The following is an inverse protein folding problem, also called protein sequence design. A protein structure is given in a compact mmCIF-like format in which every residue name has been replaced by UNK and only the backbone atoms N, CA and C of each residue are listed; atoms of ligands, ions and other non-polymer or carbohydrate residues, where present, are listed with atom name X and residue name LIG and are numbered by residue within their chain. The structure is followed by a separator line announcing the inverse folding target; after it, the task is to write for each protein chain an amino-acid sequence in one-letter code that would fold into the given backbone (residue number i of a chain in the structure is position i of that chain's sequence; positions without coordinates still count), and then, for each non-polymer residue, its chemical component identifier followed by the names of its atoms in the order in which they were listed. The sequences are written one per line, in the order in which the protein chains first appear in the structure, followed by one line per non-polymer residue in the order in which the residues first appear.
data_IF_727503376689
#
_entry.id   IF_727503376689
#
_cell.length_a   1.000
_cell.length_b   1.000
_cell.length_c   1.000
_cell.angle_alpha   90.00
_cell.angle_beta   90.00
_cell.angle_gamma   90.00
#
_symmetry.space_group_name_H-M   'P 1'
#
loop_
_entity.id
_entity.type
_entity.pdbx_description
1 polymer ?
#
# COMPACT_ATOMS: atom_id res chain seq x y z
N UNK A 1 -9.77 -27.40 -3.10
CA UNK A 1 -8.30 -27.17 -3.75
C UNK A 1 -7.25 -26.72 -2.77
N UNK A 2 -5.94 -27.13 -2.60
CA UNK A 2 -4.97 -26.75 -1.67
C UNK A 2 -4.99 -25.00 -2.36
N UNK A 3 -4.64 -23.96 -1.73
CA UNK A 3 -4.24 -22.54 -1.64
C UNK A 3 -2.87 -22.91 -2.87
N UNK A 4 -2.90 -22.14 -3.61
CA UNK A 4 -2.27 -21.39 -4.68
C UNK A 4 -2.01 -22.58 -6.15
N UNK A 5 -3.10 -23.70 -5.88
CA UNK A 5 -3.96 -24.45 -6.77
C UNK A 5 -4.25 -23.67 -8.03
N UNK A 6 -3.74 -23.81 -9.28
CA UNK A 6 -3.99 -22.89 -10.39
C UNK A 6 -4.60 -23.71 -11.91
N UNK A 7 -5.54 -23.82 -12.46
CA UNK A 7 -6.36 -24.20 -13.07
C UNK A 7 -6.43 -23.34 -14.76
N UNK A 8 -5.83 -23.50 -16.27
CA UNK A 8 -6.01 -22.82 -16.92
C UNK A 8 -6.78 -23.62 -18.05
N UNK A 9 -8.03 -23.18 -18.71
CA UNK A 9 -8.84 -23.52 -19.51
C UNK A 9 -8.08 -23.66 -21.07
N UNK A 10 -8.56 -24.34 -21.71
CA UNK A 10 -7.78 -24.39 -23.21
C UNK A 10 -8.56 -23.37 -23.78
N UNK A 11 -8.08 -22.86 -25.17
CA UNK A 11 -8.13 -22.13 -25.78
C UNK A 11 -9.25 -22.59 -26.97
N UNK A 12 -10.42 -21.50 -26.65
CA UNK A 12 -11.49 -21.57 -27.93
C UNK A 12 -11.30 -20.55 -28.89
N UNK A 13 -10.77 -21.15 -30.18
CA UNK A 13 -10.98 -20.24 -31.27
C UNK A 13 -12.70 -19.14 -31.22
N UNK A 14 -12.88 -17.79 -31.58
CA UNK A 14 -13.73 -17.45 -31.83
C UNK A 14 -13.57 -17.52 -33.64
N UNK A 15 -14.88 -16.88 -33.99
CA UNK A 15 -15.33 -17.19 -35.30
C UNK A 15 -14.53 -15.81 -35.98
N UNK A 16 -14.40 -15.05 -35.40
CA UNK A 16 -13.57 -13.69 -35.57
C UNK A 16 -12.19 -13.52 -35.55
N UNK A 17 -11.41 -14.88 -35.66
CA UNK A 17 -10.02 -15.09 -34.98
C UNK A 17 -9.43 -14.74 -33.83
N UNK A 18 -9.93 -14.42 -33.21
CA UNK A 18 -9.68 -13.36 -31.60
C UNK A 18 -9.33 -15.23 -30.89
N UNK A 19 -9.11 -15.72 -30.32
CA UNK A 19 -9.10 -16.87 -29.40
C UNK A 19 -8.81 -16.86 -27.61
N UNK A 20 -9.18 -16.86 -27.27
CA UNK A 20 -9.69 -16.31 -25.60
C UNK A 20 -9.28 -17.39 -24.40
N UNK A 21 -8.99 -17.62 -23.80
CA UNK A 21 -8.59 -18.48 -22.68
C UNK A 21 -8.70 -18.12 -21.02
N UNK A 22 -9.30 -18.74 -19.83
CA UNK A 22 -9.28 -18.31 -18.61
C UNK A 22 -8.11 -19.07 -17.96
N UNK A 23 -7.88 -18.36 -16.88
CA UNK A 23 -7.40 -18.76 -15.54
C UNK A 23 -8.01 -18.82 -14.50
N UNK A 24 -8.13 -19.77 -13.57
CA UNK A 24 -8.43 -19.66 -11.92
C UNK A 24 -7.48 -19.81 -11.17
N UNK A 25 -7.09 -19.24 -10.26
CA UNK A 25 -6.35 -19.34 -8.71
C UNK A 25 -7.18 -19.79 -7.80
N UNK A 26 -6.97 -20.69 -7.36
CA UNK A 26 -7.36 -20.71 -5.84
C UNK A 26 -6.23 -19.79 -4.65
N UNK A 27 -7.02 -18.89 -4.05
CA UNK A 27 -6.46 -17.80 -3.23
C UNK A 27 -7.25 -17.83 -1.96
N UNK A 28 -7.00 -18.49 -0.70
CA UNK A 28 -7.36 -18.42 0.34
C UNK A 28 -8.70 -19.31 0.89
N UNK A 29 -9.22 -20.60 -0.13
CA UNK A 29 -10.09 -21.22 -0.42
C UNK A 29 -11.12 -20.52 -1.58
N UNK A 30 -11.02 -19.01 -1.58
CA UNK A 30 -11.86 -18.76 -3.02
C UNK A 30 -11.08 -18.75 -4.71
N UNK A 31 -12.08 -18.81 -5.33
CA UNK A 31 -11.27 -19.20 -7.34
C UNK A 31 -11.70 -17.73 -7.36
N UNK A 32 -10.95 -17.58 -8.13
CA UNK A 32 -10.54 -16.16 -8.45
C UNK A 32 -9.93 -15.92 -10.02
N UNK A 33 -10.78 -15.75 -11.04
CA UNK A 33 -10.61 -15.73 -12.46
C UNK A 33 -10.44 -14.47 -13.69
N UNK A 34 -9.36 -15.08 -14.29
CA UNK A 34 -9.02 -13.46 -15.42
C UNK A 34 -8.74 -14.65 -16.79
N UNK A 35 -9.54 -13.66 -17.95
CA UNK A 35 -9.12 -13.96 -18.89
C UNK A 35 -7.49 -13.09 -19.41
N UNK A 36 -7.18 -14.13 -20.60
CA UNK A 36 -6.52 -14.48 -20.95
C UNK A 36 -6.07 -14.57 -22.88
N UNK A 37 -5.54 -13.66 -23.39
CA UNK A 37 -5.13 -13.58 -24.42
C UNK A 37 -4.40 -15.38 -24.92
N UNK A 38 -4.75 -15.92 -25.93
CA UNK A 38 -3.78 -17.10 -26.53
C UNK A 38 -3.15 -16.70 -27.01
N UNK A 39 -2.82 -15.86 -27.75
CA UNK A 39 -2.00 -15.43 -28.14
C UNK A 39 -0.26 -15.32 -27.29
N UNK A 40 -0.44 -15.21 -26.06
CA UNK A 40 -0.07 -15.00 -24.84
C UNK A 40 0.56 -16.57 -24.61
N UNK A 41 -0.58 -17.17 -24.86
CA UNK A 41 -0.30 -18.58 -23.97
C UNK A 41 0.56 -19.77 -24.87
N UNK A 42 0.60 -19.00 -25.99
CA UNK A 42 1.34 -19.94 -27.26
C UNK A 42 2.84 -19.96 -26.99
N UNK A 43 3.23 -18.58 -26.16
CA UNK A 43 4.60 -18.24 -26.08
C UNK A 43 4.87 -18.73 -24.69
N UNK A 44 3.73 -19.12 -23.43
CA UNK A 44 3.88 -19.44 -22.57
C UNK A 44 4.22 -21.39 -22.15
N UNK A 45 3.78 -22.10 -23.18
CA UNK A 45 3.99 -23.44 -23.15
C UNK A 45 5.73 -23.48 -22.83
N UNK A 46 6.44 -22.10 -23.12
CA UNK A 46 7.95 -22.54 -22.88
C UNK A 46 8.15 -21.62 -21.15
N UNK A 47 6.96 -21.03 -20.58
CA UNK A 47 6.77 -19.99 -19.59
C UNK A 47 6.98 -21.28 -17.87
N UNK A 48 7.97 -21.63 -17.81
CA UNK A 48 8.27 -21.48 -16.39
C UNK A 48 8.82 -20.81 -15.81
N UNK A 49 9.13 -19.36 -16.66
CA UNK A 49 9.97 -18.93 -16.44
C UNK A 49 9.23 -17.51 -15.79
N UNK A 50 9.46 -16.91 -14.65
CA UNK A 50 9.46 -15.94 -14.01
C UNK A 50 8.60 -14.85 -15.20
N UNK A 51 7.43 -14.63 -14.90
CA UNK A 51 6.36 -13.49 -15.18
C UNK A 51 6.77 -12.01 -15.28
N UNK A 52 7.95 -11.64 -16.16
CA UNK A 52 8.68 -10.12 -16.26
C UNK A 52 7.05 -8.94 -16.36
N UNK A 53 5.75 -9.46 -15.81
CA UNK A 53 5.01 -8.85 -16.76
C UNK A 53 5.04 -7.56 -15.53
N UNK A 54 4.56 -6.34 -15.91
CA UNK A 54 4.56 -5.26 -15.01
C UNK A 54 3.08 -5.03 -14.10
N UNK A 55 3.65 -4.14 -13.61
CA UNK A 55 1.98 -3.43 -12.61
C UNK A 55 1.76 -2.15 -12.86
N UNK A 56 0.52 -1.76 -13.17
CA UNK A 56 -0.14 -0.34 -12.82
C UNK A 56 -0.30 0.00 -11.06
N UNK A 57 0.43 0.96 -11.00
CA UNK A 57 0.37 2.21 -9.70
C UNK A 57 -0.74 2.81 -10.18
N UNK A 58 -1.83 3.29 -9.25
CA UNK A 58 -2.64 4.13 -9.39
C UNK A 58 -2.42 5.14 -7.76
N UNK A 59 -2.17 5.75 -8.27
CA UNK A 59 -1.40 6.88 -7.43
C UNK A 59 -2.62 8.33 -7.02
N UNK A 60 -4.18 7.61 -6.65
CA UNK A 60 -5.35 7.86 -6.16
C UNK A 60 -5.81 8.23 -4.88
N UNK A 61 -5.00 7.16 -3.68
CA UNK A 61 -5.82 7.21 -2.02
C UNK A 61 -5.17 8.51 -2.26
N UNK A 62 -6.24 9.39 -1.73
CA UNK A 62 -5.75 11.05 -0.68
C UNK A 62 -5.44 10.13 0.68
N UNK A 63 -4.19 11.68 0.91
CA UNK A 63 -3.36 11.97 2.32
C UNK A 63 -2.26 10.20 2.19
N UNK A 64 -2.23 9.33 1.38
CA UNK A 64 -1.32 8.58 1.06
C UNK A 64 0.26 9.08 0.62
N UNK A 65 1.28 8.53 0.46
CA UNK A 65 2.17 9.17 -0.27
C UNK A 65 3.30 8.11 -0.71
N UNK A 66 3.12 7.36 -1.88
CA UNK A 66 4.27 6.17 -2.82
C UNK A 66 5.42 6.56 -2.94
N UNK A 67 6.19 5.77 -2.64
CA UNK A 67 7.46 5.99 -3.08
C UNK A 67 8.29 4.99 -3.31
N UNK A 68 9.14 4.98 -4.72
CA UNK A 68 10.33 4.05 -5.48
C UNK A 68 11.85 4.29 -4.89
N UNK A 69 12.13 3.99 -3.93
CA UNK A 69 13.53 3.76 -2.73
C UNK A 69 12.92 5.13 -2.09
N UNK A 70 14.17 6.28 -2.79
CA UNK A 70 13.60 7.72 -2.32
C UNK A 70 13.18 8.33 -3.11
N UNK A 71 12.50 8.37 -4.06
CA UNK A 71 11.90 9.29 -5.06
C UNK A 71 10.69 8.85 -4.79
N UNK A 72 9.28 10.18 -4.27
CA UNK A 72 8.07 10.22 -4.18
C UNK A 72 7.32 10.07 -6.15
N UNK A 73 6.64 9.21 -6.00
CA UNK A 73 5.74 8.69 -7.19
C UNK A 73 4.44 10.21 -6.96
N UNK A 74 4.47 11.20 -8.03
CA UNK A 74 3.50 12.09 -8.27
C UNK A 74 2.44 11.97 -9.37
N UNK A 75 2.86 10.92 -10.65
CA UNK A 75 1.90 10.69 -11.35
C UNK A 75 0.80 10.24 -10.93
N UNK A 76 -0.15 10.12 -11.55
CA UNK A 76 -1.27 9.48 -11.16
C UNK A 76 -1.11 8.10 -11.15
N UNK A 77 -1.33 7.21 -12.84
CA UNK A 77 -0.61 6.11 -12.82
C UNK A 77 0.51 6.20 -13.99
N UNK A 78 1.01 5.19 -12.84
CA UNK A 78 2.40 4.82 -13.13
C UNK A 78 2.91 3.22 -13.65
N UNK A 79 3.45 2.63 -14.93
CA UNK A 79 3.90 1.31 -14.41
C UNK A 79 5.15 1.09 -14.43
N UNK A 80 5.07 0.00 -13.39
CA UNK A 80 6.75 -0.76 -12.92
C UNK A 80 6.64 -1.82 -13.41
N UNK A 81 8.04 -1.93 -13.68
CA UNK A 81 8.21 -3.64 -13.76
C UNK A 81 8.04 -4.53 -12.39
N UNK A 82 8.01 -6.08 -12.96
CA UNK A 82 7.93 -6.60 -11.92
C UNK A 82 8.89 -7.20 -10.71
N UNK A 83 8.85 -7.10 -9.50
CA UNK A 83 9.86 -7.03 -9.09
C UNK A 83 9.66 -5.83 -7.87
N UNK A 84 9.64 -5.07 -8.31
CA UNK A 84 9.37 -3.63 -7.55
C UNK A 84 8.53 -3.20 -6.74
N UNK A 85 9.31 -2.79 -5.44
CA UNK A 85 8.50 -2.40 -3.91
C UNK A 85 8.43 -1.15 -3.87
N UNK A 86 7.49 -0.99 -3.98
CA UNK A 86 6.51 0.58 -3.38
C UNK A 86 6.55 0.93 -1.78
N UNK A 87 6.69 1.97 -0.97
CA UNK A 87 6.57 1.98 0.06
C UNK A 87 5.64 3.20 0.07
N UNK A 88 4.88 3.31 1.22
CA UNK A 88 3.85 4.27 1.74
C UNK A 88 3.87 4.34 2.89
N UNK A 89 3.55 5.44 3.34
CA UNK A 89 3.16 6.14 4.43
C UNK A 89 1.57 7.66 4.39
N UNK A 90 1.63 7.93 5.20
CA UNK A 90 0.57 9.04 5.71
C UNK A 90 1.62 10.01 4.95
N UNK A 91 0.67 11.17 4.77
CA UNK A 91 1.12 12.80 4.82
C UNK A 91 1.87 12.94 5.98
N UNK A 92 0.50 13.39 6.80
CA UNK A 92 1.38 13.81 8.08
C UNK A 92 1.39 12.39 9.31
N UNK A 93 2.33 11.73 9.58
CA UNK A 93 2.13 10.72 10.68
C UNK A 93 1.83 10.91 11.72
N UNK A 94 1.44 12.31 12.56
CA UNK A 94 0.58 12.62 13.36
C UNK A 94 -0.66 12.80 13.52
N UNK A 95 -1.32 13.21 12.47
CA UNK A 95 -2.42 13.75 11.97
C UNK A 95 -3.34 12.32 10.79
N UNK A 96 -2.71 11.17 10.46
CA UNK A 96 -3.60 10.53 9.68
C UNK A 96 -3.25 8.65 10.12
N UNK A 97 -3.62 8.26 10.15
CA UNK A 97 -3.28 6.41 10.39
C UNK A 97 -3.41 6.08 9.37
N UNK A 98 -2.37 5.10 9.34
CA UNK A 98 -2.23 3.75 8.00
C UNK A 98 -3.02 2.47 8.49
N UNK A 99 -3.83 2.20 7.25
CA UNK A 99 -4.17 0.68 7.34
C UNK A 99 -3.46 0.34 5.69
N UNK A 100 -3.23 -1.03 5.52
CA UNK A 100 -3.24 -1.79 4.59
C UNK A 100 -1.45 -1.83 4.56
N UNK A 101 -0.98 -2.23 3.98
CA UNK A 101 0.24 -2.72 3.68
C UNK A 101 1.69 -1.64 3.56
N UNK A 102 2.50 -1.76 4.39
CA UNK A 102 3.44 -0.52 4.06
C UNK A 102 4.33 -0.30 2.75
N UNK A 103 4.20 -1.60 2.51
CA UNK A 103 5.11 -2.11 1.17
C UNK A 103 4.63 -3.19 0.67
N UNK A 104 4.09 -2.89 -0.60
CA UNK A 104 3.74 -3.61 -1.67
C UNK A 104 4.56 -3.39 -3.39
N UNK A 105 4.74 -5.21 -3.42
CA UNK A 105 5.79 -5.75 -4.22
C UNK A 105 5.21 -6.08 -5.61
N UNK A 106 5.52 -5.69 -7.09
CA UNK A 106 4.90 -6.34 -7.78
C UNK A 106 5.32 -7.29 -8.41
N UNK A 107 4.19 -8.24 -8.61
CA UNK A 107 4.43 -10.05 -8.63
C UNK A 107 3.25 -10.25 -9.70
N UNK A 108 3.56 -10.98 -10.94
CA UNK A 108 2.59 -11.25 -11.65
C UNK A 108 1.53 -9.99 -12.40
N UNK A 109 2.03 -9.34 -12.33
CA UNK A 109 1.08 -8.39 -13.06
C UNK A 109 0.24 -7.51 -12.21
N UNK A 110 0.31 -8.04 -10.40
CA UNK A 110 -0.60 -7.32 -9.58
C UNK A 110 0.75 -7.22 -8.56
N UNK A 111 -0.62 -6.16 -8.05
CA UNK A 111 0.38 -5.42 -6.34
C UNK A 111 -0.08 -6.30 -5.04
N UNK A 112 0.73 -7.23 -4.63
CA UNK A 112 1.14 -7.99 -3.48
C UNK A 112 0.20 -6.79 -2.61
N UNK A 113 -0.52 -7.37 -1.36
CA UNK A 113 -0.90 -7.17 -0.45
C UNK A 113 -2.00 -6.20 -0.16
N UNK A 114 -2.22 -5.84 0.86
CA UNK A 114 -3.67 -4.70 0.95
C UNK A 114 -3.59 -3.25 0.69
N UNK A 115 -3.94 -2.90 -0.15
CA UNK A 115 -4.20 -1.51 -0.49
C UNK A 115 -3.90 -0.43 0.53
N UNK A 116 -2.57 0.38 0.49
CA UNK A 116 -2.54 1.54 1.56
C UNK A 116 -3.61 2.56 1.58
N UNK A 117 -4.20 2.85 2.77
CA UNK A 117 -5.11 3.79 3.17
C UNK A 117 -5.05 4.71 4.06
N UNK A 118 -4.98 5.93 4.10
CA UNK A 118 -4.48 6.81 5.64
C UNK A 118 -5.93 7.56 5.56
N UNK A 119 -6.64 7.34 7.01
CA UNK A 119 -7.73 7.96 7.91
C UNK A 119 -7.36 9.28 8.65
N UNK A 120 -8.03 9.92 8.58
CA UNK A 120 -8.08 11.52 9.43
C UNK A 120 -7.94 10.50 10.91
N UNK A 121 -7.31 11.50 11.83
CA UNK A 121 -7.19 11.53 13.29
C UNK A 121 -8.45 12.34 13.78
N UNK A 122 -8.75 12.46 14.91
CA UNK A 122 -9.54 13.40 15.68
C UNK A 122 -9.25 15.11 15.20
N UNK A 123 -8.68 15.69 15.05
CA UNK A 123 -8.37 16.68 13.96
C UNK A 123 -9.05 17.05 12.70
N UNK A 124 -8.54 15.81 12.23
CA UNK A 124 -9.39 15.85 10.29
C UNK A 124 -10.72 15.96 10.91
N UNK A 125 -11.06 15.49 11.45
CA UNK A 125 -13.08 15.09 11.86
C UNK A 125 -12.97 15.73 12.51
N UNK A 126 -13.48 17.59 12.91
CA UNK A 126 -13.82 18.30 13.81
C UNK A 126 -13.56 17.96 15.28
N UNK A 127 -12.62 17.08 15.78
CA UNK A 127 -12.40 16.96 17.11
C UNK A 127 -13.21 15.86 17.54
N UNK A 128 -14.04 14.63 16.82
CA UNK A 128 -14.91 13.75 16.82
C UNK A 128 -14.33 12.88 17.99
N UNK A 129 -14.92 12.79 19.10
CA UNK A 129 -14.70 12.01 19.74
C UNK A 129 -13.85 10.16 19.86
N UNK A 130 -14.33 9.50 18.60
CA UNK A 130 -14.59 8.27 17.92
C UNK A 130 -13.37 7.87 17.46
N UNK A 131 -12.93 8.87 16.54
CA UNK A 131 -11.50 9.22 16.20
C UNK A 131 -10.63 9.15 17.33
N UNK A 132 -9.35 8.33 17.12
CA UNK A 132 -7.99 8.51 17.99
C UNK A 132 -7.54 9.77 17.67
N UNK A 133 -6.86 10.48 18.88
CA UNK A 133 -6.13 11.68 19.39
C UNK A 133 -5.29 12.00 18.28
N UNK A 134 -4.70 13.28 17.65
CA UNK A 134 -3.63 13.57 16.78
C UNK A 134 -3.07 13.80 17.72
N UNK A 135 -1.54 13.70 17.19
CA UNK A 135 -0.20 13.97 17.64
C UNK A 135 0.35 15.12 16.64
N UNK A 136 0.31 16.48 17.58
CA UNK A 136 1.02 17.52 16.82
C UNK A 136 2.10 17.35 17.20
N UNK A 137 3.37 17.39 16.42
CA UNK A 137 4.56 17.01 16.54
C UNK A 137 5.09 18.70 16.06
N UNK A 138 5.92 19.51 17.12
CA UNK A 138 6.81 20.30 16.88
C UNK A 138 8.34 20.29 17.34
N UNK A 139 9.40 21.02 16.95
CA UNK A 139 10.62 21.00 17.21
C UNK A 139 11.47 22.39 17.31
N UNK A 140 12.43 22.61 18.17
CA UNK A 140 12.97 23.57 18.61
C UNK A 140 14.64 23.58 18.55
N UNK A 141 15.42 24.56 17.66
CA UNK A 141 16.81 23.82 18.34
C UNK A 141 17.71 23.02 17.59
N UNK A 142 16.63 22.51 16.32
CA UNK A 142 17.06 21.34 15.46
C UNK A 142 16.13 20.94 14.54
N UNK A 143 16.12 20.72 13.43
CA UNK A 143 15.04 19.60 12.37
C UNK A 143 14.39 18.49 12.67
N UNK A 144 13.24 18.07 12.16
CA UNK A 144 13.29 17.01 12.50
C UNK A 144 12.82 16.89 10.64
N UNK A 145 12.23 15.29 10.19
CA UNK A 145 11.97 14.44 9.46
C UNK A 145 11.14 13.24 9.46
N UNK A 146 10.08 13.06 8.32
CA UNK A 146 9.88 12.28 8.02
C UNK A 146 10.19 11.03 7.30
N UNK A 147 10.63 9.54 7.24
CA UNK A 147 11.04 8.83 6.89
C UNK A 147 10.55 8.48 5.57
N UNK A 148 10.77 7.68 4.73
CA UNK A 148 9.34 6.75 3.72
C UNK A 148 8.55 5.84 4.11
N UNK A 149 9.22 5.31 5.25
CA UNK A 149 8.48 4.21 6.06
C UNK A 149 7.27 4.68 7.29
N UNK A 150 7.57 6.11 7.38
CA UNK A 150 6.68 6.86 8.27
C UNK A 150 6.87 6.70 9.89
N UNK A 151 8.11 6.70 10.11
CA UNK A 151 9.31 7.02 11.14
C UNK A 151 9.72 8.43 11.38
N UNK A 152 9.55 9.41 12.64
CA UNK A 152 10.12 10.50 12.80
C UNK A 152 11.62 10.47 13.04
N UNK A 153 11.93 11.23 11.95
CA UNK A 153 13.65 11.06 12.28
C UNK A 153 13.67 12.44 12.93
N UNK A 154 14.42 12.27 14.10
CA UNK A 154 15.14 13.86 15.29
C UNK A 154 16.33 13.96 15.34
N UNK A 155 16.88 14.96 14.72
CA UNK A 155 18.42 15.16 14.73
C UNK A 155 18.86 15.45 16.25
N UNK A 156 20.48 15.51 16.55
CA UNK A 156 20.72 15.75 17.18
C UNK A 156 20.74 17.46 18.28
N UNK A 157 20.14 17.14 19.22
CA UNK A 157 20.08 18.57 19.59
C UNK A 157 18.93 19.47 19.43
N UNK A 158 18.23 18.16 19.13
CA UNK A 158 16.20 18.72 18.66
C UNK A 158 15.31 18.59 20.00
N UNK A 159 14.95 19.57 19.96
CA UNK A 159 13.97 19.53 21.49
C UNK A 159 12.77 19.36 20.42
N UNK A 160 12.09 18.07 20.90
CA UNK A 160 11.09 17.55 20.06
C UNK A 160 9.21 18.31 20.91
N UNK A 161 8.59 18.48 20.66
CA UNK A 161 7.50 18.64 21.49
C UNK A 161 6.47 17.82 20.69
N UNK A 162 5.44 16.55 21.47
CA UNK A 162 4.68 16.02 21.24
C UNK A 162 3.28 16.28 22.19
N UNK A 163 2.26 16.96 20.99
CA UNK A 163 1.35 17.28 21.82
C UNK A 163 -0.25 16.31 21.43
N UNK A 164 -0.59 15.84 22.44
CA UNK A 164 -1.55 14.84 21.94
C UNK A 164 -2.79 15.66 22.00
N UNK A 165 -3.36 16.06 21.33
CA UNK A 165 -4.63 16.68 21.07
C UNK A 165 -6.27 16.12 21.08
N UNK A 166 -6.66 15.87 22.01
CA UNK A 166 -7.87 15.79 23.00
C UNK A 166 -8.72 16.82 23.67
N UNK A 167 -9.79 16.90 23.49
CA UNK A 167 -10.56 17.35 24.33
C UNK A 167 -10.88 17.65 25.43
N UNK A 168 -10.69 18.32 26.31
CA UNK A 168 -10.41 18.40 27.97
C UNK A 168 -12.00 17.46 28.58
N UNK A 169 -12.92 18.05 27.77
CA UNK A 169 -14.44 17.37 28.52
C UNK A 169 -14.40 16.04 28.57
N UNK A 170 -13.57 14.96 27.47
CA UNK A 170 -13.52 13.59 27.13
C UNK A 170 -12.50 13.05 28.74
N UNK A 171 -12.02 13.59 28.59
CA UNK A 171 -10.86 13.50 30.09
C UNK A 171 -9.25 13.51 29.54
N UNK A 172 -8.60 13.11 30.18
CA UNK A 172 -7.23 13.56 29.84
C UNK A 172 -6.50 12.04 29.40
N UNK A 173 -6.02 12.25 28.28
CA UNK A 173 -5.35 11.02 27.42
C UNK A 173 -4.15 10.68 28.16
N UNK A 174 -4.33 9.50 28.06
CA UNK A 174 -3.01 8.75 28.41
C UNK A 174 -2.12 8.13 27.40
N UNK A 175 -0.83 8.71 27.35
CA UNK A 175 0.32 8.19 27.16
C UNK A 175 0.71 6.63 26.95
N UNK A 176 0.69 5.76 25.92
CA UNK A 176 1.63 4.41 26.59
C UNK A 176 2.69 4.22 25.39
N UNK A 177 3.94 4.32 25.64
CA UNK A 177 4.89 3.35 24.83
C UNK A 177 5.37 2.27 24.66
N UNK A 178 5.33 2.03 23.55
CA UNK A 178 5.59 0.14 23.24
C UNK A 178 7.43 0.22 22.56
N UNK A 179 7.99 -0.69 23.24
CA UNK A 179 8.90 -0.78 22.01
C UNK A 179 8.62 -2.28 20.88
N UNK A 180 7.93 -2.63 20.97
CA UNK A 180 7.01 -3.28 20.00
C UNK A 180 6.95 -2.42 18.50
N UNK A 181 7.83 -2.69 17.48
CA UNK A 181 7.35 -2.19 16.04
C UNK A 181 6.00 -2.72 15.74
N UNK A 182 4.86 -1.79 15.07
CA UNK A 182 4.13 -2.03 15.00
C UNK A 182 3.88 -1.81 13.17
#
# INVERSE_FOLDING_TARGET
FPDGTEVTFNCVGSIMGESISWRIACVDGQWIGRSLSCEDIQNSIAAVAKDNTSCIFANNEPNVLGYLGDKQIREENVEFAADTVLMFRCIDIGKYQMTGSKTRKCVNGEWDGDKATCFGLNQENDYAFEKPPTILLRHQLGPIAQSNDGKLIVYPGTILHMECLWIRRFGTPKWNISHEYR
#
